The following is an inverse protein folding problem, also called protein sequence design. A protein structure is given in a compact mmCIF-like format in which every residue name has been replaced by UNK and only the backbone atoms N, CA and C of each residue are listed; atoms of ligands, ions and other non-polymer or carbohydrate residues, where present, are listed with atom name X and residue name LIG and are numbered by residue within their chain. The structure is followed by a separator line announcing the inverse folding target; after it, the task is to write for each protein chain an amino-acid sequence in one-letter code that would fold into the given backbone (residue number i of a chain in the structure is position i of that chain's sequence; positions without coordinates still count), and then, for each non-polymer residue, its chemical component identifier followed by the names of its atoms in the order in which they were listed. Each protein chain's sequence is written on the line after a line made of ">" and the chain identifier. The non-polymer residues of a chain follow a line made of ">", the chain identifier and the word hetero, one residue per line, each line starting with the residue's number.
data_IF_180110098517
#
_entry.id   IF_180110098517
#
_cell.length_a   1.000
_cell.length_b   1.000
_cell.length_c   1.000
_cell.angle_alpha   90.00
_cell.angle_beta   90.00
_cell.angle_gamma   90.00
#
_symmetry.space_group_name_H-M   'P 1'
#
loop_
_entity.id
_entity.type
_entity.pdbx_description
1 polymer ?
#
# COMPACT_ATOMS: atom_id res chain seq x y z
N UNK A 1 -6.67 42.37 -3.59
CA UNK A 1 -7.14 40.51 -4.33
C UNK A 1 -5.93 40.23 -4.62
N UNK A 2 -4.66 40.57 -5.27
CA UNK A 2 -4.04 39.66 -5.69
C UNK A 2 -3.63 38.85 -4.41
N UNK A 3 -3.30 39.17 -2.97
CA UNK A 3 -2.92 38.19 -2.09
C UNK A 3 -3.47 37.15 -1.97
N UNK A 4 -4.96 37.45 -2.02
CA UNK A 4 -6.08 36.27 -1.57
C UNK A 4 -5.74 35.25 -2.38
N UNK A 5 -5.66 35.52 -3.69
CA UNK A 5 -5.12 34.28 -5.18
C UNK A 5 -3.93 33.99 -4.72
N UNK A 6 -2.92 34.44 -4.38
CA UNK A 6 -1.74 33.73 -4.09
C UNK A 6 -1.78 33.09 -2.97
N UNK A 7 -2.48 33.51 -2.00
CA UNK A 7 -2.92 32.37 -0.81
C UNK A 7 -3.22 31.16 -1.19
N UNK A 8 -4.50 31.38 -2.02
CA UNK A 8 -5.27 30.14 -2.11
C UNK A 8 -4.16 29.20 -3.28
N UNK A 9 -3.47 29.79 -4.07
CA UNK A 9 -2.85 28.84 -5.06
C UNK A 9 -1.55 28.00 -4.25
N UNK A 10 -1.34 28.87 -3.38
CA UNK A 10 -0.24 28.37 -2.58
C UNK A 10 -0.63 26.99 -2.00
N UNK A 11 -1.78 27.02 -1.02
CA UNK A 11 -2.41 26.43 -0.65
C UNK A 11 -3.01 24.61 -1.41
N UNK A 12 -3.49 25.62 -2.39
CA UNK A 12 -3.86 23.86 -3.56
C UNK A 12 -2.60 23.77 -4.06
N UNK A 13 -1.16 24.21 -4.26
CA UNK A 13 -0.09 23.64 -4.50
C UNK A 13 0.25 22.95 -3.30
N UNK A 14 0.39 23.11 -1.72
CA UNK A 14 0.25 22.34 -1.36
C UNK A 14 -0.07 20.92 -1.12
N UNK A 15 -1.15 21.03 -1.36
CA UNK A 15 -2.51 20.06 -1.41
C UNK A 15 -2.11 19.00 -1.97
N UNK A 16 -1.51 19.47 -3.83
CA UNK A 16 -1.50 18.85 -5.09
C UNK A 16 -0.14 18.11 -4.40
N UNK A 17 1.10 18.91 -3.88
CA UNK A 17 2.05 18.10 -3.17
C UNK A 17 1.80 17.01 -2.16
N UNK A 18 0.93 16.97 -1.68
CA UNK A 18 0.25 16.13 -0.48
C UNK A 18 -0.42 14.77 -1.52
N UNK A 19 -1.23 15.39 -2.72
CA UNK A 19 -1.89 14.29 -3.31
C UNK A 19 -1.06 13.31 -3.90
N UNK A 20 0.53 14.01 -4.87
CA UNK A 20 1.73 12.97 -5.11
C UNK A 20 1.55 12.09 -4.03
N UNK A 21 2.29 12.26 -2.65
CA UNK A 21 1.97 11.02 -1.81
C UNK A 21 1.28 9.90 -1.93
N UNK A 22 0.10 10.80 -1.83
CA UNK A 22 -1.09 10.04 -1.72
C UNK A 22 -1.22 8.84 -2.83
N UNK A 23 -0.58 9.31 -4.31
CA UNK A 23 -1.34 8.33 -5.20
C UNK A 23 0.07 7.72 -5.65
N UNK A 24 1.35 8.14 -4.45
CA UNK A 24 2.61 7.42 -4.56
C UNK A 24 2.76 5.87 -3.83
N UNK A 25 2.25 6.63 -2.79
CA UNK A 25 1.53 5.37 -1.52
C UNK A 25 0.90 3.99 -1.78
N UNK A 26 -0.19 5.12 -2.51
CA UNK A 26 -1.77 3.64 -3.04
C UNK A 26 -1.11 3.01 -3.99
N UNK A 27 -0.63 3.84 -4.88
CA UNK A 27 0.46 2.60 -6.25
C UNK A 27 1.06 1.62 -5.81
N UNK A 28 2.19 2.08 -4.92
CA UNK A 28 3.07 0.92 -4.42
C UNK A 28 2.36 -0.14 -3.46
N UNK A 29 1.24 0.51 -2.63
CA UNK A 29 0.78 -0.88 -1.49
C UNK A 29 -0.20 -1.67 -2.65
N UNK A 30 -0.51 -0.63 -3.90
CA UNK A 30 -1.64 -1.66 -4.40
C UNK A 30 -0.86 -2.58 -5.55
N UNK A 31 0.57 -2.67 -5.87
CA UNK A 31 1.42 -3.36 -6.74
C UNK A 31 1.60 -4.64 -5.71
N UNK A 32 1.32 -6.00 -6.06
CA UNK A 32 1.87 -7.21 -6.01
C UNK A 32 2.93 -7.36 -6.21
N UNK A 33 3.42 -8.47 -5.41
CA UNK A 33 4.98 -8.67 -5.51
C UNK A 33 5.69 -8.97 -7.08
N UNK A 34 4.74 -10.00 -7.36
CA UNK A 34 4.49 -10.71 -9.12
C UNK A 34 5.32 -8.98 -10.28
N UNK A 35 4.12 -8.30 -9.80
CA UNK A 35 3.99 -7.06 -10.58
C UNK A 35 4.87 -6.00 -10.51
N UNK A 36 5.40 -5.79 -9.11
CA UNK A 36 7.07 -5.03 -9.12
C UNK A 36 7.75 -5.75 -9.38
N UNK A 37 8.33 -6.97 -9.29
CA UNK A 37 9.68 -7.75 -9.92
C UNK A 37 9.30 -7.74 -11.21
N UNK A 38 7.93 -7.62 -11.80
CA UNK A 38 7.84 -7.33 -13.52
C UNK A 38 8.23 -5.84 -14.12
N UNK A 39 8.11 -5.11 -13.27
CA UNK A 39 9.03 -3.62 -13.55
C UNK A 39 10.20 -3.41 -13.39
N UNK A 40 10.62 -4.31 -12.60
CA UNK A 40 12.45 -4.20 -12.60
C UNK A 40 12.74 -3.97 -14.03
N UNK A 41 12.80 -4.89 -14.75
CA UNK A 41 12.97 -5.23 -16.44
C UNK A 41 12.62 -4.14 -16.77
N UNK A 42 11.89 -3.06 -16.95
CA UNK A 42 11.22 -2.14 -17.62
C UNK A 42 12.54 -0.31 -17.39
N UNK A 43 13.36 -0.93 -16.91
CA UNK A 43 14.60 0.09 -16.62
C UNK A 43 14.11 0.70 -15.46
N UNK A 44 15.51 1.93 -15.22
CA UNK A 44 15.69 2.96 -14.19
C UNK A 44 14.39 2.76 -13.30
N UNK A 45 13.48 3.20 -13.88
CA UNK A 45 12.37 3.60 -13.05
C UNK A 45 11.51 2.46 -12.11
N UNK A 46 11.40 1.22 -13.10
CA UNK A 46 10.85 0.18 -12.62
C UNK A 46 11.98 -0.59 -11.29
N UNK A 47 12.97 -0.70 -11.80
CA UNK A 47 14.18 -1.10 -10.58
C UNK A 47 13.94 -0.39 -9.09
N UNK A 48 13.60 1.12 -9.53
CA UNK A 48 13.07 1.55 -8.29
C UNK A 48 12.03 1.18 -7.57
N UNK A 49 10.67 1.20 -8.55
CA UNK A 49 9.58 0.98 -8.17
C UNK A 49 9.69 -0.70 -7.04
N UNK A 50 10.50 -1.53 -7.83
CA UNK A 50 10.70 -2.79 -7.17
C UNK A 50 11.70 -2.98 -5.91
N UNK A 51 12.36 -1.96 -6.02
CA UNK A 51 13.09 -1.72 -4.52
C UNK A 51 12.41 -1.24 -3.45
N UNK A 52 11.69 -0.44 -3.96
CA UNK A 52 10.95 0.41 -2.75
C UNK A 52 9.67 -0.33 -2.09
N UNK A 53 8.82 -1.29 -3.42
CA UNK A 53 8.04 -2.39 -3.14
C UNK A 53 8.68 -3.22 -2.18
N UNK A 54 9.54 -4.01 -2.18
CA UNK A 54 10.46 -4.74 -1.12
C UNK A 54 11.07 -4.19 -0.18
N UNK A 55 11.04 -2.55 0.39
CA UNK A 55 11.04 -1.89 1.93
C UNK A 55 9.90 -0.80 1.92
N UNK A 56 8.44 -1.54 1.90
CA UNK A 56 7.56 -0.45 1.93
C UNK A 56 7.15 0.00 3.06
N UNK A 57 7.63 0.00 4.44
CA UNK A 57 8.10 0.67 5.64
C UNK A 57 8.69 1.83 5.55
N UNK A 58 10.37 1.84 4.60
CA UNK A 58 10.93 3.53 4.43
C UNK A 58 9.68 4.29 3.60
N UNK A 59 9.03 3.55 2.65
CA UNK A 59 8.43 4.80 1.55
C UNK A 59 7.35 5.03 2.36
N UNK A 60 6.46 4.04 3.13
CA UNK A 60 5.22 4.21 3.53
C UNK A 60 5.44 5.31 4.46
N UNK A 61 6.83 5.57 5.24
CA UNK A 61 7.06 6.69 6.16
C UNK A 61 7.28 7.96 5.68
N UNK A 62 7.90 7.98 4.66
CA UNK A 62 8.13 8.88 3.73
C UNK A 62 7.10 9.53 2.87
N UNK A 63 6.20 8.46 2.82
CA UNK A 63 4.74 9.66 2.19
C UNK A 63 4.05 9.81 2.81
N UNK A 64 4.08 9.27 4.61
CA UNK A 64 3.15 10.06 5.20
C UNK A 64 3.40 11.09 5.84
N UNK A 65 4.95 11.39 5.86
CA UNK A 65 5.29 12.74 6.47
C UNK A 65 5.10 13.54 5.28
N UNK A 66 5.15 13.10 4.25
CA UNK A 66 5.14 14.36 3.24
C UNK A 66 3.12 15.12 3.16
N UNK A 67 2.33 13.70 3.15
CA UNK A 67 0.90 13.99 3.11
C UNK A 67 0.48 14.95 4.19
N UNK A 68 1.08 14.21 5.74
CA UNK A 68 1.10 14.72 7.25
C UNK A 68 1.12 16.47 7.00
N UNK A 69 3.07 16.68 6.43
CA UNK A 69 3.45 18.17 6.71
C UNK A 69 2.54 18.53 5.01
N UNK A 70 2.23 18.45 4.20
CA UNK A 70 1.22 18.63 3.22
C UNK A 70 -0.13 19.65 4.05
N UNK A 71 -0.52 18.72 3.99
CA UNK A 71 -1.70 18.58 5.56
C UNK A 71 -1.90 20.07 6.24
N UNK A 72 -0.75 19.99 6.87
CA UNK A 72 -0.59 20.80 8.12
C UNK A 72 -0.40 22.24 8.00
N UNK A 73 0.82 22.08 6.59
CA UNK A 73 0.96 23.63 5.95
C UNK A 73 -0.52 24.26 5.40
N UNK A 74 -0.69 23.60 4.93
CA UNK A 74 -1.75 23.89 3.96
C UNK A 74 -2.84 24.37 4.68
N UNK A 75 -3.30 23.80 5.89
CA UNK A 75 -4.33 23.69 7.42
C UNK A 75 -3.84 25.45 7.62
N UNK A 76 -2.97 25.39 8.01
CA UNK A 76 -1.86 26.64 8.70
C UNK A 76 -1.52 28.29 8.16
N UNK A 77 -1.43 27.76 6.76
CA UNK A 77 -1.25 29.35 5.70
C UNK A 77 -2.80 29.35 5.59
N UNK A 78 -3.34 28.59 5.43
CA UNK A 78 -4.92 28.63 4.96
C UNK A 78 -5.94 29.51 5.80
N UNK A 79 -5.68 28.91 7.23
CA UNK A 79 -6.05 29.71 8.31
C UNK A 79 -5.62 31.25 8.38
N UNK A 80 -3.86 31.39 8.62
CA UNK A 80 -3.47 32.39 8.82
C UNK A 80 -3.71 33.43 7.37
N UNK A 81 -4.36 33.33 6.76
CA UNK A 81 -3.96 34.23 5.42
C UNK A 81 -5.35 34.44 4.53
N UNK A 82 -6.17 33.30 4.93
CA UNK A 82 -7.87 33.49 4.79
C UNK A 82 -9.07 34.08 6.08
N UNK A 83 -8.56 33.44 7.16
CA UNK A 83 -9.19 33.85 8.40
C UNK A 83 -9.62 35.81 8.58
N UNK A 84 -8.32 36.17 8.29
CA UNK A 84 -8.16 37.39 8.24
C UNK A 84 -9.14 38.64 7.14
N UNK A 85 -9.34 37.70 6.17
CA UNK A 85 -10.42 38.22 5.32
C UNK A 85 -12.00 38.49 6.03
N UNK A 86 -12.04 36.76 6.38
CA UNK A 86 -13.16 36.84 6.72
C UNK A 86 -13.76 37.14 7.30
N UNK A 87 -13.17 37.49 8.77
CA UNK A 87 -13.26 38.42 10.07
C UNK A 87 -14.03 39.69 9.42
N UNK A 88 -13.66 40.54 8.73
CA UNK A 88 -14.08 41.80 8.56
C UNK A 88 -15.56 41.88 7.69
N UNK A 89 -15.72 40.90 7.18
CA UNK A 89 -16.90 40.50 6.35
C UNK A 89 -18.15 40.21 7.51
N UNK A 90 -17.60 39.08 8.94
CA UNK A 90 -18.73 38.82 9.70
C UNK A 90 -18.63 39.98 10.66
N UNK A 91 -18.01 40.36 10.84
CA UNK A 91 -18.25 41.90 11.58
C UNK A 91 -19.33 42.84 11.44
N UNK A 92 -18.88 42.57 9.87
CA UNK A 92 -20.01 44.10 8.96
C UNK A 92 -21.30 43.22 8.99
N UNK A 93 -21.55 41.87 9.12
CA UNK A 93 -23.11 41.49 9.17
C UNK A 93 -23.38 41.22 10.81
N UNK A 94 -22.55 42.20 11.25
CA UNK A 94 -23.31 42.51 12.76
C UNK A 94 -23.04 41.39 13.85
N UNK A 95 -21.69 40.49 13.61
CA UNK A 95 -20.97 39.10 14.38
C UNK A 95 -20.16 40.23 15.49
N UNK A 96 -20.21 39.94 16.67
CA UNK A 96 -19.38 40.40 17.86
C UNK A 96 -17.69 39.92 17.54
N UNK A 97 -16.90 40.46 17.35
CA UNK A 97 -15.53 40.16 16.93
C UNK A 97 -14.63 38.58 17.58
N UNK A 98 -15.15 38.62 18.82
CA UNK A 98 -14.76 37.27 19.31
C UNK A 98 -15.26 36.51 18.92
N UNK A 99 -16.48 36.58 18.54
CA UNK A 99 -17.35 35.15 17.70
C UNK A 99 -16.91 35.19 16.34
N UNK A 100 -16.78 36.76 16.02
CA UNK A 100 -16.10 36.56 14.18
C UNK A 100 -15.20 36.18 14.15
N UNK A 101 -14.32 35.97 14.58
CA UNK A 101 -12.92 35.27 14.81
C UNK A 101 -12.52 33.89 14.68
N UNK A 102 -13.32 33.27 16.11
CA UNK A 102 -13.75 31.67 16.15
C UNK A 102 -14.63 31.43 14.76
N UNK A 103 -15.88 31.82 14.09
CA UNK A 103 -16.26 31.26 13.15
C UNK A 103 -15.52 31.31 11.86
N UNK A 104 -14.72 32.19 11.73
CA UNK A 104 -13.85 32.50 10.49
C UNK A 104 -13.06 31.12 10.65
N UNK A 105 -12.42 31.33 11.96
CA UNK A 105 -11.31 29.85 11.80
C UNK A 105 -12.02 28.74 11.59
N UNK A 106 -13.15 28.69 12.27
CA UNK A 106 -14.01 27.03 11.90
C UNK A 106 -14.77 26.91 10.51
N UNK A 107 -15.32 28.31 9.92
CA UNK A 107 -15.32 27.95 8.61
C UNK A 107 -14.06 27.98 7.66
N UNK A 108 -13.26 28.76 7.49
CA UNK A 108 -11.91 28.15 7.27
C UNK A 108 -11.40 26.64 6.76
N UNK A 109 -11.26 26.24 8.16
CA UNK A 109 -10.97 25.47 8.36
C UNK A 109 -11.40 24.16 7.72
N UNK A 110 -12.83 24.28 7.71
CA UNK A 110 -13.39 23.39 7.74
C UNK A 110 -13.78 23.37 5.93
N UNK A 111 -13.86 24.30 5.14
CA UNK A 111 -13.64 24.80 3.72
C UNK A 111 -12.08 23.99 3.29
N UNK A 112 -10.97 24.46 3.72
CA UNK A 112 -9.74 23.98 3.46
C UNK A 112 -9.92 22.38 3.87
N UNK A 113 -10.04 21.82 4.94
CA UNK A 113 -10.14 20.79 5.14
C UNK A 113 -11.11 19.75 4.06
N UNK A 114 -11.96 20.02 3.65
CA UNK A 114 -13.07 19.56 2.50
C UNK A 114 -12.05 19.31 1.13
N UNK A 115 -11.84 20.85 0.81
CA UNK A 115 -10.53 20.97 -0.73
C UNK A 115 -9.73 19.39 -0.33
N UNK A 116 -9.07 19.33 0.64
CA UNK A 116 -7.66 18.77 0.99
C UNK A 116 -7.87 17.38 1.22
N UNK A 117 -9.21 16.98 1.75
CA UNK A 117 -9.71 15.39 2.00
C UNK A 117 -9.82 14.90 0.25
N UNK A 118 -10.77 16.16 -0.48
CA UNK A 118 -11.15 15.46 -1.66
C UNK A 118 -10.18 15.35 -2.44
N UNK A 119 -9.29 16.89 -2.87
CA UNK A 119 -8.30 17.00 -3.49
C UNK A 119 -7.36 16.31 -3.61
N UNK A 120 -6.47 16.26 -2.15
CA UNK A 120 -5.33 16.23 -1.74
C UNK A 120 -5.27 14.38 -1.56
N UNK A 121 -6.56 13.76 -1.17
CA UNK A 121 -6.60 12.87 -0.61
C UNK A 121 -7.46 11.68 -1.54
N UNK A 122 -8.65 12.14 -1.16
CA UNK A 122 -9.75 10.67 -1.77
C UNK A 122 -9.69 10.93 -3.88
N UNK A 123 -9.32 11.61 -4.41
CA UNK A 123 -9.04 11.86 -6.05
C UNK A 123 -8.17 11.07 -6.29
N UNK A 124 -6.43 11.17 -5.60
CA UNK A 124 -5.34 10.69 -5.89
C UNK A 124 -5.58 9.26 -5.45
N UNK A 125 -5.93 8.68 -4.56
CA UNK A 125 -6.02 7.36 -3.65
C UNK A 125 -7.41 6.72 -5.10
N UNK A 126 -7.76 7.12 -5.37
CA UNK A 126 -8.70 6.52 -7.12
C UNK A 126 -8.13 6.41 -7.94
N UNK A 127 -7.20 7.89 -8.34
CA UNK A 127 -6.19 7.73 -9.39
C UNK A 127 -5.04 6.17 -9.45
N UNK A 128 -4.65 6.44 -8.06
CA UNK A 128 -3.38 5.76 -7.69
C UNK A 128 -4.25 4.13 -7.89
N UNK A 129 -5.09 3.89 -7.53
CA UNK A 129 -5.64 2.50 -7.35
C UNK A 129 -6.00 1.79 -8.84
N UNK A 130 -6.54 2.88 -9.74
CA UNK A 130 -6.87 2.47 -11.19
C UNK A 130 -5.70 2.59 -12.23
N UNK A 131 -4.52 2.77 -11.66
CA UNK A 131 -3.16 2.81 -12.71
C UNK A 131 -2.11 2.72 -11.46
N UNK A 132 -2.23 1.94 -10.80
CA UNK A 132 -1.10 1.25 -9.58
C UNK A 132 0.49 1.52 -10.57
N UNK A 133 0.56 0.62 -11.34
CA UNK A 133 2.05 0.65 -12.39
C UNK A 133 2.30 1.77 -13.17
N UNK A 134 1.23 2.79 -13.60
CA UNK A 134 1.67 3.94 -14.37
C UNK A 134 2.09 4.90 -12.83
N UNK A 135 1.24 4.84 -12.07
CA UNK A 135 1.53 5.70 -11.28
C UNK A 135 2.63 5.81 -10.32
N UNK A 136 3.10 4.40 -10.03
CA UNK A 136 4.31 3.99 -9.59
C UNK A 136 5.56 4.08 -10.24
N UNK A 137 5.44 3.77 -11.54
CA UNK A 137 6.75 4.18 -12.22
C UNK A 137 7.10 6.02 -12.15
N UNK A 138 5.84 6.83 -12.67
CA UNK A 138 5.96 8.38 -12.64
C UNK A 138 6.65 9.00 -11.18
N UNK A 139 6.13 8.23 -10.27
CA UNK A 139 6.02 8.65 -8.86
C UNK A 139 7.13 8.55 -7.76
N UNK A 140 7.81 7.05 -8.57
CA UNK A 140 8.31 6.64 -7.56
C UNK A 140 10.05 7.61 -7.20
N UNK A 141 10.45 8.32 -8.65
CA UNK A 141 11.95 8.64 -8.37
C UNK A 141 11.84 9.87 -7.27
N UNK A 142 9.94 10.79 -7.57
CA UNK A 142 10.28 11.73 -6.16
C UNK A 142 10.25 11.36 -5.15
N UNK A 143 9.13 10.48 -5.08
CA UNK A 143 9.27 9.70 -3.25
C UNK A 143 10.48 9.55 -3.00
N UNK A 144 11.43 8.37 -3.98
CA UNK A 144 12.43 7.70 -3.45
C UNK A 144 13.27 8.53 -2.78
N UNK A 145 13.40 10.15 -3.99
CA UNK A 145 14.20 11.47 -3.38
C UNK A 145 13.99 11.64 -2.08
N UNK A 146 12.82 12.20 -1.93
CA UNK A 146 12.28 12.70 -0.82
C UNK A 146 12.12 11.93 0.54
N UNK A 147 12.57 10.36 0.41
CA UNK A 147 12.38 9.65 0.95
C UNK A 147 14.24 9.31 1.62
N UNK A 148 15.08 9.56 0.85
CA UNK A 148 16.48 9.70 0.96
C UNK A 148 16.71 10.91 1.89
N UNK A 149 15.82 12.52 1.95
CA UNK A 149 15.99 13.33 2.37
C UNK A 149 15.77 13.41 3.69
N UNK A 150 14.45 12.67 3.83
CA UNK A 150 13.64 12.30 4.96
C UNK A 150 14.41 11.67 5.91
N UNK A 151 15.46 10.55 5.53
CA UNK A 151 16.00 8.82 6.30
C UNK A 151 16.60 9.78 7.75
N UNK A 152 17.31 11.27 8.21
CA UNK A 152 17.15 11.07 9.85
C UNK A 152 15.95 11.46 10.44
N UNK A 153 15.07 11.69 9.46
CA UNK A 153 13.74 12.30 10.05
C UNK A 153 12.84 10.76 10.75
N UNK A 154 12.16 9.61 9.57
CA UNK A 154 12.44 8.58 9.73
C UNK A 154 12.68 7.56 10.51
N UNK A 155 14.24 7.53 10.56
CA UNK A 155 15.23 7.06 11.46
C UNK A 155 14.14 7.48 13.11
N UNK A 156 14.22 8.41 12.81
CA UNK A 156 13.82 9.16 14.94
C UNK A 156 12.46 8.74 14.88
N UNK A 157 11.86 8.87 13.92
CA UNK A 157 10.18 8.17 13.61
C UNK A 157 9.96 6.83 14.30
N UNK A 158 10.83 5.63 13.41
CA UNK A 158 11.07 4.59 13.58
C UNK A 158 11.43 3.89 14.94
N UNK A 159 12.64 4.66 15.70
CA UNK A 159 12.96 4.28 16.73
C UNK A 159 12.35 4.77 18.06
N UNK A 160 11.56 6.12 17.57
CA UNK A 160 10.37 6.04 18.87
C UNK A 160 9.18 5.57 18.77
N UNK A 161 8.82 5.00 17.77
CA UNK A 161 7.60 4.09 17.27
C UNK A 161 8.47 2.48 17.92
N UNK A 162 9.08 2.01 17.51
CA UNK A 162 10.32 0.41 18.12
C UNK A 162 9.90 1.08 19.80
N UNK A 163 10.11 1.99 20.52
CA UNK A 163 10.12 2.19 21.95
C UNK A 163 8.81 2.09 22.30
N UNK A 164 7.99 2.74 21.69
CA UNK A 164 6.56 2.92 22.36
C UNK A 164 6.13 1.19 22.15
N UNK A 165 6.15 0.81 21.16
CA UNK A 165 5.60 -0.72 20.48
C UNK A 165 6.26 -1.55 21.88
N UNK A 166 7.64 -1.64 22.28
CA UNK A 166 8.28 -2.28 23.12
C UNK A 166 7.91 -2.29 24.48
N UNK A 167 7.40 -0.79 24.48
CA UNK A 167 6.65 -0.31 26.03
C UNK A 167 5.10 -0.91 26.33
N UNK A 168 4.55 -1.10 25.08
CA UNK A 168 3.31 -1.67 25.40
C UNK A 168 3.39 -3.14 25.22
N UNK A 169 4.65 -3.55 25.08
CA UNK A 169 4.95 -5.20 25.65
C UNK A 169 4.49 -5.82 24.32
N UNK A 170 4.89 -5.24 23.10
CA UNK A 170 4.48 -5.67 21.73
C UNK A 170 6.00 -6.26 21.11
N UNK A 171 6.21 -7.17 20.27
CA UNK A 171 7.83 -6.69 19.24
C UNK A 171 7.93 -6.25 17.93
N UNK A 172 8.41 -4.60 17.62
CA UNK A 172 8.70 -4.16 16.58
C UNK A 172 9.08 -4.86 14.96
N UNK A 173 9.68 -6.03 15.50
CA UNK A 173 10.27 -7.04 14.88
C UNK A 173 9.48 -8.12 13.98
N UNK A 174 8.07 -8.16 14.56
CA UNK A 174 7.49 -9.70 14.44
C UNK A 174 6.54 -8.77 13.05
N UNK A 175 7.10 -9.90 12.07
CA UNK A 175 6.77 -9.96 10.49
C UNK A 175 5.45 -11.07 10.61
N UNK A 176 4.71 -10.62 9.59
CA UNK A 176 3.73 -11.83 9.38
C UNK A 176 4.48 -12.93 9.60
N UNK A 177 4.30 -14.10 10.14
CA UNK A 177 4.22 -15.40 9.52
C UNK A 177 4.41 -15.53 8.55
N UNK A 178 5.40 -16.46 7.78
CA UNK A 178 5.05 -16.97 6.59
C UNK A 178 4.16 -17.77 6.77
N UNK A 179 3.09 -17.71 5.24
CA UNK A 179 1.64 -18.54 5.44
C UNK A 179 2.33 -19.70 5.27
N UNK A 180 2.13 -20.76 6.62
CA UNK A 180 2.13 -22.16 6.38
C UNK A 180 1.35 -22.62 5.39
N UNK A 181 1.72 -24.12 5.32
CA UNK A 181 0.56 -25.01 4.38
C UNK A 181 -0.70 -24.89 4.82
N UNK A 182 -0.37 -24.81 6.10
CA UNK A 182 -2.49 -25.07 6.50
C UNK A 182 -3.29 -23.45 6.35
N UNK A 183 -2.33 -22.56 6.40
CA UNK A 183 -2.66 -21.40 6.00
C UNK A 183 -2.98 -21.14 4.47
N UNK A 184 -2.13 -21.74 3.59
CA UNK A 184 -2.43 -22.07 2.35
C UNK A 184 -3.10 -22.74 1.56
N UNK A 185 -3.96 -24.10 2.50
CA UNK A 185 -5.03 -25.03 2.52
C UNK A 185 -6.21 -23.99 2.74
N UNK A 186 -6.34 -23.11 3.65
CA UNK A 186 -7.05 -22.22 4.32
C UNK A 186 -8.04 -20.80 3.26
N UNK A 187 -6.69 -20.75 2.97
CA UNK A 187 -6.65 -19.41 1.83
C UNK A 187 -7.33 -19.75 0.29
N UNK A 188 -7.24 -20.88 0.02
CA UNK A 188 -7.68 -21.87 -1.24
C UNK A 188 -8.95 -22.16 -1.03
N UNK A 189 -9.47 -22.74 0.26
CA UNK A 189 -10.76 -22.90 0.72
C UNK A 189 -11.62 -22.05 1.00
N UNK A 190 -10.94 -20.81 0.75
CA UNK A 190 -11.98 -19.59 1.25
C UNK A 190 -12.01 -19.03 -0.08
N UNK A 191 -11.10 -18.77 -1.29
CA UNK A 191 -11.53 -18.54 -2.63
C UNK A 191 -12.60 -18.76 -3.32
N UNK A 192 -14.00 -17.99 -3.54
CA UNK A 192 -14.91 -18.15 -3.90
C UNK A 192 -14.73 -18.39 -5.24
N UNK A 193 -13.67 -18.41 -6.53
CA UNK A 193 -13.79 -18.37 -7.57
C UNK A 193 -13.20 -19.52 -8.12
N UNK A 194 -13.06 -20.18 -7.20
CA UNK A 194 -12.71 -21.61 -7.42
C UNK A 194 -13.75 -23.11 -7.69
N UNK A 195 -14.11 -23.77 -8.62
CA UNK A 195 -14.87 -24.30 -8.43
C UNK A 195 -14.86 -25.53 -7.19
N UNK A 196 -15.68 -26.44 -6.89
CA UNK A 196 -15.83 -27.78 -6.01
C UNK A 196 -14.63 -28.64 -6.47
N UNK A 197 -14.44 -29.27 -7.69
CA UNK A 197 -13.08 -30.07 -8.13
C UNK A 197 -12.25 -29.87 -8.55
N UNK A 198 -11.74 -28.00 -8.39
CA UNK A 198 -10.52 -27.25 -8.49
C UNK A 198 -9.92 -27.26 -7.09
N UNK A 199 -10.90 -26.82 -5.76
CA UNK A 199 -10.25 -27.29 -4.63
C UNK A 199 -10.08 -28.43 -4.46
N UNK A 200 -10.67 -29.21 -4.68
CA UNK A 200 -10.21 -31.15 -4.16
C UNK A 200 -9.13 -31.21 -5.30
N UNK A 201 -8.51 -31.10 -6.09
CA UNK A 201 -7.78 -31.32 -6.83
C UNK A 201 -6.68 -30.61 -6.80
N UNK A 202 -6.34 -29.54 -6.05
CA UNK A 202 -5.36 -28.38 -5.42
C UNK A 202 -5.07 -28.92 -4.32
N UNK A 203 -6.16 -30.02 -3.06
CA UNK A 203 -5.87 -30.62 -2.44
C UNK A 203 -4.73 -31.97 -2.65
N UNK A 204 -5.26 -32.47 -3.42
CA UNK A 204 -5.08 -34.05 -4.08
C UNK A 204 -3.91 -33.77 -4.58
N UNK A 205 -3.25 -32.98 -5.01
CA UNK A 205 -1.96 -32.50 -5.41
C UNK A 205 -0.99 -31.91 -4.02
N UNK A 206 -1.47 -31.44 -3.42
CA UNK A 206 -0.71 -31.11 -1.98
C UNK A 206 -0.41 -32.51 -1.37
N UNK A 207 -1.56 -33.56 -0.77
CA UNK A 207 -1.22 -34.36 -0.31
C UNK A 207 -0.90 -35.26 -1.32
N UNK A 208 -0.62 -35.34 -2.76
CA UNK A 208 0.51 -36.34 -3.13
C UNK A 208 1.65 -35.93 -3.05
N UNK A 209 2.70 -34.88 -2.67
CA UNK A 209 3.50 -33.95 -2.33
C UNK A 209 4.01 -35.02 -1.16
N UNK A 210 2.72 -35.24 -0.23
CA UNK A 210 3.44 -35.99 1.12
C UNK A 210 3.12 -37.11 1.25
N UNK A 211 2.79 -37.76 -0.13
CA UNK A 211 2.42 -39.39 -0.16
C UNK A 211 3.91 -39.49 0.01
N UNK A 212 4.36 -40.91 0.56
CA UNK A 212 5.86 -41.94 0.15
C UNK A 212 5.91 -42.82 -0.76
N UNK A 213 6.41 -43.41 -1.76
CA UNK A 213 6.43 -43.86 -3.19
C UNK A 213 5.71 -45.28 -2.35
N UNK A 214 6.30 -45.76 -1.24
CA UNK A 214 5.36 -47.06 -0.86
C UNK A 214 3.57 -46.80 -0.46
N UNK A 215 3.26 -45.69 -0.51
CA UNK A 215 1.70 -45.74 -0.42
C UNK A 215 1.38 -46.08 -1.81
N UNK A 216 2.11 -45.92 -2.77
CA UNK A 216 1.34 -45.55 -4.42
C UNK A 216 1.69 -46.51 -5.40
N UNK A 217 2.65 -47.42 -5.07
CA UNK A 217 3.70 -48.48 -5.37
C UNK A 217 2.93 -49.33 -5.53
N UNK A 218 2.46 -50.62 -6.98
CA UNK A 218 2.34 -51.58 -6.60
C UNK A 218 3.08 -52.27 -5.71
N UNK A 219 2.81 -53.08 -4.76
CA UNK A 219 3.58 -54.17 -3.80
C UNK A 219 4.09 -55.14 -4.22
N UNK A 220 5.21 -55.37 -4.34
CA UNK A 220 6.01 -56.51 -5.17
C UNK A 220 5.26 -57.95 -5.21
N UNK A 221 4.39 -58.48 -4.22
CA UNK A 221 3.44 -59.27 -3.98
C UNK A 221 2.40 -59.54 -5.33
N UNK A 222 2.31 -58.17 -5.78
CA UNK A 222 1.04 -57.92 -6.72
C UNK A 222 1.83 -57.78 -7.91
N UNK A 223 2.77 -57.29 -7.86
CA UNK A 223 3.14 -57.49 -9.31
C UNK A 223 3.34 -59.15 -10.28
N UNK A 224 2.44 -58.99 -11.54
CA UNK A 224 2.22 -60.11 -12.17
C UNK A 224 3.75 -59.67 -13.00
N UNK A 225 4.81 -60.94 -12.67
CA UNK A 225 5.63 -61.14 -13.32
C UNK A 225 5.75 -62.16 -14.37
N UNK A 226 6.45 -62.01 -15.75
CA UNK A 226 7.57 -62.73 -16.99
C UNK A 226 8.30 -63.19 -16.45
N UNK A 227 8.75 -64.30 -16.52
CA UNK A 227 9.89 -65.09 -16.93
C UNK A 227 10.40 -64.78 -17.74
N UNK A 228 11.95 -64.38 -17.91
CA UNK A 228 12.92 -63.71 -18.73
C UNK A 228 12.83 -64.83 -19.71
N UNK A 229 12.69 -66.52 -19.61
CA UNK A 229 12.91 -67.59 -20.64
C UNK A 229 11.55 -67.57 -21.55
N UNK A 230 10.77 -66.75 -21.27
CA UNK A 230 9.11 -66.94 -22.43
C UNK A 230 9.65 -66.43 -23.49
N UNK A 231 9.14 -67.34 -24.37
CA UNK A 231 9.59 -66.79 -25.91
C UNK A 231 7.97 -65.87 -25.96
N UNK A 232 7.78 -65.01 -26.97
CA UNK A 232 7.13 -63.77 -27.36
C UNK A 232 5.83 -64.55 -27.75
N UNK A 233 5.82 -65.88 -28.61
CA UNK A 233 4.35 -66.11 -28.96
C UNK A 233 3.68 -66.10 -27.23
N UNK A 234 4.02 -66.70 -26.05
CA UNK A 234 3.92 -67.65 -25.03
C UNK A 234 3.34 -66.09 -24.05
N UNK A 235 4.01 -65.34 -23.84
CA UNK A 235 4.21 -63.66 -23.17
C UNK A 235 2.65 -63.33 -23.75
N UNK A 236 2.30 -63.11 -25.01
CA UNK A 236 0.96 -62.50 -25.67
C UNK A 236 0.16 -63.50 -25.04
N UNK A 237 -0.17 -64.28 -24.37
CA UNK A 237 -1.41 -64.99 -23.98
C UNK A 237 -1.66 -64.56 -22.21
#
# INVERSE_FOLDING_TARGET
>A
MSDVLISIALILLLILIGAVFVAGEIALVSLGESQARGLEDQGRRGARVAHLAATPNRFLAAAQIGVTFAGFMSAAFGEARLSSHLQPQLERAGVSQGVADVLSLVLITLVISYVAIVVGELVPKRLGLQRAEGSALLLSPFVDGFAKLMRPVIWLLSRSTDIVVRLLGADPGAQRQAISEQGLGGLVAAHESLTKDERKLIDEVFAAGERQLREVMVPRTEVEFLEASLTVARAMK
#
